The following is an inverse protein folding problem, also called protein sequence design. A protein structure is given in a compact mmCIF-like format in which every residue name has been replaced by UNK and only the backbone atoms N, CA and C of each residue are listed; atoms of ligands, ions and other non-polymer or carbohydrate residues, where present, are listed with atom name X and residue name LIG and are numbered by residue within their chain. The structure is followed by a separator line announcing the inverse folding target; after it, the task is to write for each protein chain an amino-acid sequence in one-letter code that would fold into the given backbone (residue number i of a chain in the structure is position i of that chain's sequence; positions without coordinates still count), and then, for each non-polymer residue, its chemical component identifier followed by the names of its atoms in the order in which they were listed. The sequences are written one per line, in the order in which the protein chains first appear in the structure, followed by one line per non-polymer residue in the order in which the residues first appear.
data_IF_929324664608
#
_entry.id   IF_929324664608
#
_cell.length_a   1.000
_cell.length_b   1.000
_cell.length_c   1.000
_cell.angle_alpha   90.00
_cell.angle_beta   90.00
_cell.angle_gamma   90.00
#
_symmetry.space_group_name_H-M   'P 1'
#
loop_
_entity.id
_entity.type
_entity.pdbx_description
1 polymer ?
#
# COMPACT_ATOMS: atom_id res chain seq x y z
N UNK A 1 16.51 -61.29 -7.18
CA UNK A 1 16.10 -60.61 -6.47
C UNK A 1 15.85 -59.23 -5.96
N UNK A 2 16.89 -58.33 -6.41
CA UNK A 2 16.90 -56.61 -6.76
C UNK A 2 15.60 -56.05 -7.52
N UNK A 3 15.57 -56.88 -8.81
CA UNK A 3 15.02 -56.00 -9.67
C UNK A 3 13.38 -56.57 -9.63
N UNK A 4 12.87 -57.82 -9.10
CA UNK A 4 11.91 -57.90 -8.37
C UNK A 4 11.26 -56.95 -7.54
N UNK A 5 12.03 -56.81 -6.19
CA UNK A 5 11.87 -55.74 -5.59
C UNK A 5 11.70 -54.14 -5.74
N UNK A 6 12.50 -54.22 -6.91
CA UNK A 6 12.10 -52.59 -7.31
C UNK A 6 11.05 -52.44 -8.25
N UNK A 7 10.34 -53.65 -8.62
CA UNK A 7 8.96 -53.45 -9.42
C UNK A 7 8.11 -53.74 -8.31
N UNK A 8 8.19 -54.50 -7.44
CA UNK A 8 7.12 -54.46 -6.32
C UNK A 8 6.94 -52.73 -5.85
N UNK A 9 8.45 -52.79 -5.40
CA UNK A 9 8.63 -50.93 -4.72
C UNK A 9 7.78 -50.03 -5.31
N UNK A 10 7.75 -50.10 -7.34
CA UNK A 10 6.79 -49.58 -7.84
C UNK A 10 5.46 -49.37 -8.15
N UNK A 11 5.20 -50.77 -7.73
CA UNK A 11 3.92 -50.96 -7.46
C UNK A 11 3.47 -49.88 -6.39
N UNK A 12 3.91 -49.50 -5.26
CA UNK A 12 3.26 -49.00 -3.99
C UNK A 12 3.06 -47.73 -4.35
N UNK A 13 2.00 -47.08 -3.81
CA UNK A 13 2.12 -45.84 -3.54
C UNK A 13 3.02 -45.09 -3.24
N UNK A 14 3.52 -43.99 -3.86
CA UNK A 14 5.05 -43.36 -3.41
C UNK A 14 4.57 -42.48 -1.90
N UNK A 15 3.65 -42.16 -2.08
CA UNK A 15 2.97 -41.59 -0.53
C UNK A 15 1.33 -42.09 -0.42
N UNK A 16 0.51 -42.71 0.54
CA UNK A 16 -0.51 -42.98 1.00
C UNK A 16 -0.61 -41.85 1.83
N UNK A 17 -1.37 -40.94 1.80
CA UNK A 17 -1.90 -40.02 2.36
C UNK A 17 -2.88 -40.72 3.46
N UNK A 18 -3.11 -41.75 3.47
CA UNK A 18 -3.82 -42.34 4.66
C UNK A 18 -3.33 -43.26 5.27
N UNK A 19 -1.83 -43.62 5.73
CA UNK A 19 -0.85 -44.27 6.04
C UNK A 19 -0.59 -43.78 8.13
N UNK A 20 -1.48 -43.99 8.53
CA UNK A 20 -1.42 -43.63 10.01
C UNK A 20 -0.34 -43.57 10.49
N UNK A 21 0.79 -44.21 10.23
CA UNK A 21 2.44 -43.85 10.57
C UNK A 21 3.26 -42.97 10.05
N UNK A 22 2.59 -42.32 8.68
CA UNK A 22 3.42 -41.42 8.30
C UNK A 22 3.64 -40.09 9.04
N UNK A 23 4.64 -39.63 9.34
CA UNK A 23 5.32 -38.72 9.87
C UNK A 23 5.82 -37.68 9.30
N UNK A 24 5.77 -36.27 9.36
CA UNK A 24 7.23 -35.24 8.49
C UNK A 24 6.50 -34.21 8.88
N UNK A 25 7.99 -33.50 9.45
CA UNK A 25 7.94 -32.38 9.96
C UNK A 25 8.71 -31.11 8.97
N UNK A 26 8.15 -30.26 8.74
CA UNK A 26 8.67 -29.01 8.03
C UNK A 26 8.66 -27.87 8.82
N UNK A 27 9.91 -27.16 8.97
CA UNK A 27 10.09 -26.01 9.74
C UNK A 27 10.70 -24.78 8.71
N UNK A 28 10.17 -23.64 9.01
CA UNK A 28 10.34 -22.47 8.23
C UNK A 28 10.43 -21.05 9.75
N UNK A 29 11.37 -20.49 9.33
CA UNK A 29 11.69 -19.22 10.34
C UNK A 29 12.27 -17.85 9.40
N UNK A 30 11.68 -17.26 10.51
CA UNK A 30 11.71 -15.80 9.70
C UNK A 30 12.44 -14.60 11.26
N UNK A 31 13.35 -14.44 11.02
CA UNK A 31 13.27 -13.89 12.71
C UNK A 31 12.99 -14.60 14.10
N UNK A 32 12.24 -13.81 14.64
CA UNK A 32 11.80 -14.50 15.68
C UNK A 32 10.66 -15.35 15.29
N UNK A 33 9.81 -15.19 14.28
CA UNK A 33 8.47 -15.91 13.57
C UNK A 33 8.93 -16.90 13.05
N UNK A 34 8.07 -18.50 13.34
CA UNK A 34 8.59 -19.42 12.96
C UNK A 34 7.36 -20.54 12.26
N UNK A 35 6.87 -21.06 11.56
CA UNK A 35 6.21 -22.16 11.20
C UNK A 35 6.20 -23.38 11.37
N UNK A 36 5.86 -24.15 11.40
CA UNK A 36 5.87 -26.01 11.88
C UNK A 36 4.82 -26.38 11.10
N UNK A 37 5.11 -26.58 9.91
CA UNK A 37 3.68 -28.16 8.94
C UNK A 37 3.70 -29.22 9.69
N UNK A 38 3.27 -29.83 10.50
CA UNK A 38 3.23 -30.99 10.88
C UNK A 38 2.49 -31.72 10.18
N UNK A 39 2.50 -33.24 9.81
CA UNK A 39 1.90 -34.62 9.45
C UNK A 39 1.56 -35.60 10.19
N UNK A 40 0.70 -35.66 11.08
CA UNK A 40 0.65 -36.60 12.40
C UNK A 40 -0.33 -35.94 13.08
N UNK A 41 -0.85 -37.05 14.33
CA UNK A 41 -1.95 -36.91 14.86
C UNK A 41 -1.81 -35.27 15.75
N UNK A 42 -2.92 -34.65 16.32
CA UNK A 42 -2.76 -33.28 17.37
C UNK A 42 -2.22 -33.58 18.88
N UNK A 43 -1.93 -34.74 19.09
CA UNK A 43 -1.48 -34.84 20.54
C UNK A 43 0.05 -34.74 20.27
N UNK A 44 0.84 -35.42 19.45
CA UNK A 44 2.21 -35.20 18.80
C UNK A 44 2.31 -33.88 18.41
N UNK A 45 1.78 -33.04 17.68
CA UNK A 45 1.57 -31.80 17.58
C UNK A 45 1.79 -31.03 18.92
N UNK A 46 1.05 -31.46 19.89
CA UNK A 46 1.18 -30.66 21.37
C UNK A 46 2.50 -30.96 21.99
N UNK A 47 3.03 -32.49 21.73
CA UNK A 47 4.09 -32.77 22.41
C UNK A 47 5.62 -32.08 21.71
N UNK A 48 5.05 -31.80 20.65
CA UNK A 48 6.72 -30.94 19.67
C UNK A 48 6.62 -29.91 20.29
N UNK A 49 5.01 -29.02 20.26
CA UNK A 49 4.87 -28.03 21.27
C UNK A 49 5.64 -27.58 22.45
N UNK A 50 5.35 -28.47 23.54
CA UNK A 50 5.68 -28.70 25.07
C UNK A 50 7.50 -29.09 24.60
N UNK A 51 7.93 -29.86 23.99
CA UNK A 51 9.20 -29.96 23.68
C UNK A 51 10.31 -28.59 23.32
N UNK A 52 9.35 -27.87 22.06
CA UNK A 52 10.04 -26.37 21.63
C UNK A 52 10.29 -25.71 23.03
N UNK A 53 8.87 -25.27 23.49
CA UNK A 53 9.22 -24.83 25.00
C UNK A 53 10.05 -24.65 26.12
N UNK A 54 10.26 -25.96 26.04
CA UNK A 54 11.26 -26.54 26.99
C UNK A 54 12.65 -26.28 26.80
N UNK A 55 13.00 -26.23 25.53
CA UNK A 55 14.34 -26.11 24.37
C UNK A 55 15.05 -24.71 24.97
N UNK A 56 13.63 -23.84 24.39
CA UNK A 56 13.82 -22.56 24.43
C UNK A 56 14.07 -22.47 26.01
N UNK A 57 13.21 -22.55 26.64
CA UNK A 57 13.36 -22.00 27.95
C UNK A 57 14.76 -22.53 28.42
N UNK A 58 15.23 -23.70 28.74
CA UNK A 58 15.91 -24.46 29.63
C UNK A 58 17.03 -24.15 28.61
N UNK A 59 17.38 -24.30 26.84
CA UNK A 59 18.51 -24.17 26.51
C UNK A 59 19.20 -22.31 25.88
N UNK A 60 18.02 -21.85 25.72
CA UNK A 60 18.21 -21.18 24.89
C UNK A 60 18.24 -19.13 25.76
N UNK A 61 17.26 -19.88 27.04
CA UNK A 61 16.77 -18.54 28.20
C UNK A 61 15.76 -17.72 27.43
N UNK A 62 14.86 -18.64 26.48
CA UNK A 62 14.01 -17.80 25.59
C UNK A 62 12.67 -18.25 25.90
N UNK A 63 11.40 -17.04 26.03
CA UNK A 63 10.19 -17.68 26.64
C UNK A 63 9.11 -17.68 25.24
N UNK A 64 8.88 -19.10 24.97
CA UNK A 64 8.08 -18.84 24.10
C UNK A 64 6.48 -18.52 24.05
N UNK A 65 6.04 -17.67 23.50
CA UNK A 65 4.61 -16.76 23.87
C UNK A 65 3.29 -18.05 23.42
N UNK A 66 2.82 -18.16 24.18
CA UNK A 66 1.90 -19.14 24.64
C UNK A 66 0.34 -18.49 23.50
N UNK A 67 -0.06 -17.87 23.49
CA UNK A 67 -1.01 -16.62 23.03
C UNK A 67 -1.13 -16.76 21.68
N UNK A 68 1.06 -17.01 20.74
CA UNK A 68 1.01 -16.29 19.89
C UNK A 68 0.92 -17.84 18.96
N UNK A 69 2.25 -18.76 19.81
CA UNK A 69 1.85 -20.45 19.14
C UNK A 69 0.55 -21.01 19.32
N UNK A 70 -0.16 -21.50 18.46
CA UNK A 70 -1.08 -21.43 18.38
C UNK A 70 -1.04 -23.37 17.21
N UNK A 71 -1.35 -24.11 17.46
CA UNK A 71 -1.56 -25.84 16.94
C UNK A 71 -3.13 -25.50 15.76
N UNK A 72 -3.05 -25.18 14.69
CA UNK A 72 -4.02 -25.08 13.82
C UNK A 72 -4.21 -26.28 12.65
N UNK A 73 -5.64 -26.74 13.16
CA UNK A 73 -5.89 -27.85 11.79
C UNK A 73 -5.74 -27.19 10.36
N UNK A 74 -4.70 -27.72 9.19
CA UNK A 74 -4.54 -27.02 7.92
C UNK A 74 -5.54 -27.14 6.85
N UNK A 75 -6.43 -28.22 7.59
CA UNK A 75 -7.66 -27.99 5.75
C UNK A 75 -8.78 -27.55 6.50
N UNK A 76 -8.82 -27.21 7.50
CA UNK A 76 -10.18 -26.90 8.12
C UNK A 76 -9.66 -24.74 8.91
N UNK A 77 -8.66 -24.82 9.13
CA UNK A 77 -8.33 -23.50 10.00
C UNK A 77 -7.36 -23.05 8.93
N UNK A 78 -7.08 -21.20 8.88
CA UNK A 78 -5.81 -21.33 8.67
C UNK A 78 -4.78 -20.33 9.58
N UNK A 79 -3.26 -20.38 9.96
CA UNK A 79 -2.30 -20.75 10.25
C UNK A 79 -1.80 -19.26 10.33
N UNK A 80 -1.55 -18.48 10.76
CA UNK A 80 -0.96 -16.79 10.97
C UNK A 80 0.50 -17.37 10.75
N UNK A 81 1.22 -16.02 9.75
CA UNK A 81 2.21 -15.96 9.93
C UNK A 81 2.75 -14.75 8.65
N UNK A 82 3.58 -13.73 9.25
CA UNK A 82 4.00 -12.71 8.68
C UNK A 82 3.22 -12.40 7.82
N UNK A 83 1.67 -11.91 8.59
CA UNK A 83 0.33 -11.10 8.04
C UNK A 83 -0.08 -11.96 7.14
N UNK A 84 -0.08 -13.07 6.28
CA UNK A 84 -0.58 -13.91 5.64
C UNK A 84 -1.49 -15.28 6.24
N UNK A 85 -2.13 -15.46 5.73
CA UNK A 85 -2.97 -16.50 6.32
C UNK A 85 -2.78 -18.00 5.42
N UNK A 86 -2.01 -18.87 6.44
CA UNK A 86 -1.83 -20.05 5.44
C UNK A 86 -2.60 -21.17 5.53
N UNK A 87 -2.67 -21.92 4.47
CA UNK A 87 -4.13 -22.66 4.26
C UNK A 87 -3.62 -24.04 3.31
N UNK A 88 -4.08 -25.54 3.85
CA UNK A 88 -3.66 -26.20 2.90
C UNK A 88 -4.98 -26.42 2.04
N UNK A 89 -4.35 -26.37 0.47
CA UNK A 89 -5.78 -26.17 -0.56
C UNK A 89 -6.04 -28.17 -0.17
N UNK A 90 -7.49 -27.83 -0.59
CA UNK A 90 -7.76 -29.09 -0.75
C UNK A 90 -9.51 -29.13 -1.82
N UNK A 91 -9.38 -29.37 -2.74
CA UNK A 91 -10.44 -29.76 -3.95
C UNK A 91 -9.98 -30.79 -4.86
N UNK A 92 -11.23 -31.91 -4.33
CA UNK A 92 -11.31 -33.20 -4.81
C UNK A 92 -11.90 -32.78 -6.61
N UNK A 93 -12.79 -31.77 -6.76
CA UNK A 93 -13.38 -31.88 -8.18
C UNK A 93 -12.24 -31.38 -9.30
N UNK A 94 -11.47 -30.36 -8.93
CA UNK A 94 -10.30 -30.10 -9.52
C UNK A 94 -9.23 -31.09 -10.06
N UNK A 95 -9.55 -31.60 -11.41
CA UNK A 95 -8.53 -32.57 -12.30
C UNK A 95 -7.86 -31.51 -13.02
N UNK A 96 -6.53 -31.66 -13.27
CA UNK A 96 -5.87 -31.35 -14.53
C UNK A 96 -6.56 -31.62 -15.82
N UNK A 97 -5.53 -31.97 -16.75
CA UNK A 97 -5.55 -32.58 -18.20
C UNK A 97 -5.54 -33.78 -17.93
N UNK A 98 -5.13 -33.99 -17.06
CA UNK A 98 -4.64 -35.96 -17.23
C UNK A 98 -5.70 -36.40 -16.36
N UNK A 99 -6.58 -35.71 -15.74
CA UNK A 99 -7.43 -36.51 -14.47
C UNK A 99 -7.18 -36.13 -13.41
N UNK A 100 -5.97 -35.79 -13.16
CA UNK A 100 -5.48 -36.32 -11.51
C UNK A 100 -5.48 -35.10 -10.82
N UNK A 101 -5.85 -34.74 -9.40
CA UNK A 101 -5.71 -33.87 -8.82
C UNK A 101 -4.84 -32.53 -8.54
N UNK A 102 -5.38 -31.12 -8.84
CA UNK A 102 -4.00 -30.51 -9.38
C UNK A 102 -3.95 -29.76 -7.77
N UNK A 103 -4.68 -29.74 -7.13
CA UNK A 103 -4.79 -28.88 -6.15
C UNK A 103 -4.19 -29.46 -4.41
N UNK A 104 -4.81 -30.67 -4.32
CA UNK A 104 -4.52 -30.82 -2.81
C UNK A 104 -3.58 -31.21 -2.45
N UNK A 105 -3.07 -30.69 -1.03
CA UNK A 105 -1.89 -31.08 -0.31
C UNK A 105 -0.79 -29.46 -0.38
N UNK A 106 -1.34 -28.41 -1.44
CA UNK A 106 -0.54 -27.36 -1.91
C UNK A 106 -0.88 -26.27 -0.64
N UNK A 107 0.39 -25.60 -0.23
CA UNK A 107 -0.18 -24.07 0.97
C UNK A 107 -0.28 -23.12 0.10
N UNK A 108 -1.33 -22.57 0.37
CA UNK A 108 -2.14 -21.47 -0.47
C UNK A 108 -1.55 -19.96 0.96
N UNK A 109 -1.15 -18.83 0.53
CA UNK A 109 -1.32 -18.00 1.23
C UNK A 109 -2.16 -17.36 1.05
N UNK A 110 -2.95 -16.14 1.87
CA UNK A 110 -3.94 -15.59 1.80
C UNK A 110 -3.77 -14.72 2.27
N UNK A 111 -3.98 -13.16 2.00
CA UNK A 111 -4.84 -11.89 3.06
C UNK A 111 -5.82 -11.90 3.70
N UNK A 112 -5.41 -12.14 4.89
CA UNK A 112 -6.41 -11.74 5.79
C UNK A 112 -7.69 -11.16 5.82
N UNK A 113 -8.84 -11.21 5.97
CA UNK A 113 -9.95 -10.06 5.66
C UNK A 113 -9.51 -8.72 6.81
N UNK A 114 -9.62 -9.22 7.91
CA UNK A 114 -9.23 -7.88 8.63
C UNK A 114 -8.69 -7.35 8.25
N UNK A 115 -7.15 -7.54 7.26
CA UNK A 115 -6.03 -6.37 7.02
C UNK A 115 -6.70 -5.61 6.08
N UNK A 116 -7.42 -6.27 5.15
CA UNK A 116 -8.39 -5.49 4.09
C UNK A 116 -9.23 -4.71 4.52
N UNK A 117 -10.04 -5.34 5.47
CA UNK A 117 -10.54 -3.73 6.83
C UNK A 117 -10.11 -3.35 7.11
N UNK A 118 -9.20 -3.03 8.21
CA UNK A 118 -8.61 -2.16 8.54
C UNK A 118 -7.53 -0.73 7.63
N UNK A 119 -6.81 -1.46 6.53
CA UNK A 119 -7.01 -0.56 5.60
C UNK A 119 -7.76 -0.05 5.03
N UNK A 120 -9.06 -0.29 4.37
CA UNK A 120 -10.28 0.04 4.33
C UNK A 120 -10.21 1.72 4.83
N UNK A 121 -10.57 0.96 6.51
CA UNK A 121 -11.01 1.81 7.82
C UNK A 121 -10.31 3.67 7.67
N UNK A 122 -9.03 3.29 7.26
CA UNK A 122 -8.05 4.62 7.23
C UNK A 122 -8.95 5.75 6.34
N UNK A 123 -9.33 4.88 5.65
CA UNK A 123 -9.78 6.06 4.65
C UNK A 123 -11.45 6.54 4.52
N UNK A 124 -12.12 5.40 5.88
CA UNK A 124 -13.09 5.64 5.64
C UNK A 124 -13.49 6.71 7.27
N UNK A 125 -15.12 7.20 7.34
CA UNK A 125 -15.80 7.81 8.77
C UNK A 125 -17.01 7.15 8.32
N UNK A 126 -17.25 6.36 9.77
CA UNK A 126 -18.93 5.99 9.57
C UNK A 126 -19.10 5.19 8.62
N UNK A 127 -18.21 4.20 8.38
CA UNK A 127 -18.67 3.39 7.31
C UNK A 127 -18.73 3.84 5.85
N UNK A 128 -18.40 5.50 5.38
CA UNK A 128 -18.30 5.75 4.23
C UNK A 128 -16.62 6.27 3.96
N UNK A 129 -16.41 6.35 2.58
CA UNK A 129 -14.85 7.09 1.91
C UNK A 129 -15.12 8.44 2.27
N UNK A 130 -13.97 9.11 2.77
CA UNK A 130 -14.03 10.11 3.24
C UNK A 130 -12.87 11.22 2.66
N UNK A 131 -12.71 12.13 2.46
CA UNK A 131 -12.09 13.39 1.94
C UNK A 131 -10.71 13.35 3.14
N UNK A 132 -9.51 13.43 3.07
CA UNK A 132 -8.30 14.00 3.76
C UNK A 132 -7.96 15.14 4.12
N UNK A 133 -8.51 15.82 5.28
CA UNK A 133 -8.22 16.93 5.59
C UNK A 133 -6.54 17.41 5.40
N UNK A 134 -5.95 16.26 5.82
CA UNK A 134 -4.15 17.15 5.80
C UNK A 134 -3.88 16.70 4.34
N UNK A 135 -4.27 16.38 3.79
CA UNK A 135 -4.00 16.88 2.21
C UNK A 135 -4.43 17.41 1.10
N UNK A 136 -5.34 18.57 1.85
CA UNK A 136 -6.32 19.61 1.40
C UNK A 136 -5.26 20.73 0.82
N UNK A 137 -3.95 21.04 1.38
CA UNK A 137 -2.92 22.03 1.00
C UNK A 137 -2.00 21.83 -0.18
N UNK A 138 -1.70 20.15 -0.23
CA UNK A 138 -0.67 19.59 -1.05
C UNK A 138 -1.61 20.00 -2.30
N UNK A 139 -0.85 19.97 -3.44
CA UNK A 139 -0.74 19.74 -4.83
C UNK A 139 -1.62 18.76 -5.05
N UNK A 140 -2.10 18.01 -6.28
CA UNK A 140 -3.11 17.10 -6.61
C UNK A 140 -2.28 15.63 -6.97
N UNK A 141 -0.72 16.67 -7.81
CA UNK A 141 0.50 15.16 -8.11
C UNK A 141 0.77 14.45 -6.76
N UNK A 142 0.81 15.25 -5.73
CA UNK A 142 1.54 14.81 -4.25
C UNK A 142 0.20 14.20 -3.69
N UNK A 143 -0.86 14.71 -3.55
CA UNK A 143 -2.20 14.03 -3.56
C UNK A 143 -2.48 12.42 -4.17
N UNK A 144 -2.30 12.51 -5.52
CA UNK A 144 -2.55 11.26 -6.14
C UNK A 144 -1.07 10.29 -5.78
N UNK A 145 -0.25 10.94 -6.05
CA UNK A 145 1.27 10.17 -5.69
C UNK A 145 1.42 9.48 -4.27
N UNK A 146 0.51 10.03 -2.90
CA UNK A 146 0.33 9.62 -2.04
C UNK A 146 -0.39 8.39 -1.67
N UNK A 147 -1.52 8.68 -2.32
CA UNK A 147 -2.55 7.19 -2.52
C UNK A 147 -2.25 6.27 -2.99
N UNK A 148 -1.21 6.46 -4.24
CA UNK A 148 -1.00 5.38 -5.00
C UNK A 148 0.20 4.72 -4.28
N UNK A 149 1.15 5.71 -3.43
CA UNK A 149 2.16 4.88 -2.72
C UNK A 149 1.64 4.01 -1.65
N UNK A 150 1.05 4.07 -0.93
CA UNK A 150 -0.02 4.22 0.07
C UNK A 150 -0.33 2.54 -0.42
N UNK A 151 -1.05 2.78 -1.59
CA UNK A 151 -1.96 1.48 -2.02
C UNK A 151 -0.72 0.27 -2.38
N UNK A 152 0.30 0.98 -3.37
CA UNK A 152 0.89 0.47 -3.82
C UNK A 152 2.10 -0.68 -2.91
N UNK A 153 2.45 -0.49 -1.74
CA UNK A 153 3.07 -0.77 -0.73
C UNK A 153 2.53 -1.96 0.05
N UNK A 154 0.89 -1.91 0.37
CA UNK A 154 -0.07 -2.85 0.66
C UNK A 154 0.28 -3.88 -0.16
N UNK A 155 -0.60 -3.91 -1.88
CA UNK A 155 -0.60 -4.73 -2.99
C UNK A 155 0.78 -5.31 -2.88
N UNK A 156 2.06 -4.92 -3.24
CA UNK A 156 3.42 -5.39 -3.38
C UNK A 156 3.24 -6.51 -1.89
N UNK A 157 3.19 -6.13 -0.82
CA UNK A 157 3.66 -6.89 -0.05
C UNK A 157 2.80 -8.32 0.32
N UNK A 158 1.39 -8.06 -0.30
CA UNK A 158 0.89 -9.41 -0.58
C UNK A 158 0.63 -10.15 -1.94
N UNK A 159 1.78 -9.94 -2.87
CA UNK A 159 1.89 -10.19 -4.39
C UNK A 159 1.69 -11.74 -4.33
N UNK A 160 2.06 -12.32 -3.26
CA UNK A 160 2.02 -13.74 -3.26
C UNK A 160 0.85 -14.23 -2.98
N UNK A 161 -0.39 -13.81 -2.59
CA UNK A 161 -1.52 -14.34 -2.18
C UNK A 161 -2.39 -15.07 -3.13
N UNK A 162 -3.08 -15.91 -2.65
CA UNK A 162 -3.84 -16.30 -3.56
C UNK A 162 -5.27 -15.37 -3.79
N UNK A 163 -5.58 -14.65 -3.29
CA UNK A 163 -6.90 -13.71 -3.33
C UNK A 163 -6.18 -12.18 -2.96
N UNK A 164 -4.93 -11.61 -3.61
CA UNK A 164 -4.82 -10.22 -4.14
C UNK A 164 -5.79 -9.44 -4.65
N UNK A 165 -6.93 -10.46 -5.72
CA UNK A 165 -8.04 -9.46 -6.00
C UNK A 165 -9.05 -8.85 -4.85
N UNK A 166 -9.32 -9.57 -3.59
CA UNK A 166 -9.78 -8.84 -2.92
C UNK A 166 -8.91 -7.34 -2.49
N UNK A 167 -7.69 -6.97 -2.82
CA UNK A 167 -7.60 -5.73 -2.98
C UNK A 167 -8.27 -4.47 -3.72
N UNK A 168 -9.36 -4.82 -4.86
CA UNK A 168 -9.83 -4.33 -5.72
C UNK A 168 -11.12 -3.35 -4.55
N UNK A 169 -11.42 -3.86 -3.09
CA UNK A 169 -12.80 -3.34 -2.11
C UNK A 169 -11.65 -2.22 -1.32
N UNK A 170 -10.18 -2.60 -1.26
CA UNK A 170 -9.53 -0.81 -0.83
C UNK A 170 -9.07 -0.04 -1.90
N UNK A 171 -8.86 -0.41 -3.26
CA UNK A 171 -9.00 0.56 -4.46
C UNK A 171 -9.63 1.22 -4.51
N UNK A 172 -11.11 0.57 -4.17
CA UNK A 172 -11.86 1.28 -4.74
C UNK A 172 -12.31 2.52 -3.27
N UNK A 173 -12.41 2.01 -2.23
CA UNK A 173 -12.48 2.83 -1.15
C UNK A 173 -11.55 4.07 -1.43
N UNK A 174 -10.36 3.94 -1.57
CA UNK A 174 -9.38 4.53 -1.47
C UNK A 174 -9.70 5.46 -2.58
N UNK A 175 -10.10 5.50 -4.22
CA UNK A 175 -10.46 6.24 -5.39
C UNK A 175 -11.40 6.83 -4.85
N UNK A 176 -12.78 6.30 -4.05
CA UNK A 176 -13.62 7.17 -3.62
C UNK A 176 -13.59 8.44 -2.58
N UNK A 177 -12.09 7.97 -1.53
CA UNK A 177 -11.78 9.24 -0.63
C UNK A 177 -11.09 10.18 -1.68
N UNK A 178 -10.62 9.25 -2.70
CA UNK A 178 -9.16 10.46 -3.81
C UNK A 178 -9.76 11.61 -4.04
N UNK A 179 -10.74 11.42 -4.84
CA UNK A 179 -11.53 11.99 -5.64
C UNK A 179 -12.68 12.77 -4.43
N UNK A 180 -12.70 12.61 -3.01
CA UNK A 180 -13.54 13.88 -2.25
C UNK A 180 -12.78 14.47 -2.00
N UNK A 181 -11.34 14.05 -1.73
CA UNK A 181 -10.39 14.87 -0.80
C UNK A 181 -10.24 16.08 -2.35
N UNK A 182 -10.05 15.87 -3.43
CA UNK A 182 -9.96 16.44 -4.74
C UNK A 182 -11.13 17.41 -5.20
N UNK A 183 -12.40 16.84 -4.86
CA UNK A 183 -13.80 17.35 -4.96
C UNK A 183 -13.83 18.79 -3.68
N UNK A 184 -13.24 18.39 -2.76
CA UNK A 184 -13.18 19.31 -1.23
C UNK A 184 -12.36 20.57 -1.56
N UNK A 185 -10.96 19.96 -1.73
CA UNK A 185 -9.77 20.88 -2.32
C UNK A 185 -9.78 22.20 -3.67
N UNK A 186 -11.18 21.06 -4.77
CA UNK A 186 -11.13 22.19 -5.57
C UNK A 186 -12.42 23.24 -5.67
N UNK A 187 -13.44 22.40 -4.77
CA UNK A 187 -14.68 22.83 -4.59
C UNK A 187 -15.53 22.94 -5.90
N UNK A 188 -15.35 21.53 -6.68
CA UNK A 188 -15.95 20.88 -7.73
C UNK A 188 -16.85 20.03 -7.21
N UNK A 189 -17.92 19.33 -7.84
CA UNK A 189 -18.34 17.94 -8.00
C UNK A 189 -17.56 17.14 -8.30
N UNK A 190 -17.29 16.04 -7.47
CA UNK A 190 -16.97 14.55 -7.52
C UNK A 190 -16.85 13.92 -9.59
N UNK A 191 -18.30 13.94 -9.78
CA UNK A 191 -18.28 13.40 -11.07
C UNK A 191 -17.31 14.35 -12.02
N UNK A 192 -17.02 15.64 -11.88
CA UNK A 192 -15.90 16.54 -12.54
C UNK A 192 -14.84 16.50 -13.20
N UNK A 193 -14.12 16.16 -11.49
CA UNK A 193 -12.83 15.74 -11.26
C UNK A 193 -12.25 14.44 -11.48
N UNK A 194 -13.37 13.90 -11.53
CA UNK A 194 -13.26 12.20 -12.13
C UNK A 194 -12.78 11.96 -13.42
N UNK A 195 -13.85 12.71 -14.21
CA UNK A 195 -13.54 12.46 -15.35
C UNK A 195 -12.44 13.75 -15.79
N UNK A 196 -12.12 14.44 -15.34
CA UNK A 196 -10.81 15.49 -15.48
C UNK A 196 -9.46 14.49 -15.55
N UNK A 197 -9.48 13.70 -14.18
CA UNK A 197 -8.39 12.74 -14.23
C UNK A 197 -8.18 11.52 -14.55
N UNK A 198 -9.22 10.90 -15.24
CA UNK A 198 -9.39 9.73 -15.83
C UNK A 198 -8.89 9.40 -16.85
N UNK A 199 -7.73 8.41 -16.88
CA UNK A 199 -6.93 7.68 -17.62
C UNK A 199 -6.44 6.24 -17.92
N UNK A 200 -6.09 6.18 -18.65
CA UNK A 200 -4.92 4.57 -18.58
C UNK A 200 -4.21 4.46 -18.66
N UNK A 201 -3.63 3.20 -18.25
CA UNK A 201 -2.31 3.19 -18.18
C UNK A 201 -2.46 1.23 -18.94
N UNK A 202 -1.44 0.83 -20.01
CA UNK A 202 -1.15 -0.36 -20.34
C UNK A 202 -0.02 -0.44 -19.41
N UNK A 203 -0.24 -2.12 -19.12
CA UNK A 203 0.08 -2.75 -18.31
C UNK A 203 0.46 -4.39 -18.78
N UNK A 204 1.63 -5.26 -18.21
CA UNK A 204 1.73 -6.48 -18.61
C UNK A 204 0.21 -7.60 -18.72
N UNK A 205 -0.86 -7.01 -18.37
CA UNK A 205 -1.85 -7.54 -18.29
C UNK A 205 -3.06 -6.76 -18.87
N UNK A 206 -2.96 -6.39 -20.20
CA UNK A 206 -3.08 -5.15 -20.87
C UNK A 206 -4.00 -3.78 -19.93
N UNK A 207 -4.82 -3.17 -20.62
CA UNK A 207 -4.74 -1.29 -20.39
C UNK A 207 -6.29 -1.76 -19.16
N UNK A 208 -5.69 -0.74 -18.06
CA UNK A 208 -6.26 -0.60 -16.90
C UNK A 208 -6.65 1.39 -16.69
N UNK A 209 -7.89 1.45 -16.24
CA UNK A 209 -8.44 2.73 -15.87
C UNK A 209 -7.51 3.07 -14.40
N UNK A 210 -6.84 4.64 -14.83
CA UNK A 210 -6.49 5.29 -13.44
C UNK A 210 -6.88 6.82 -12.99
N UNK A 211 -6.30 7.34 -12.14
CA UNK A 211 -6.77 8.83 -12.04
C UNK A 211 -5.54 9.30 -12.18
N UNK A 212 -4.99 10.25 -13.24
CA UNK A 212 -3.87 10.63 -13.61
C UNK A 212 -4.18 12.28 -13.47
N UNK A 213 -2.76 12.65 -13.08
CA UNK A 213 -2.41 14.10 -13.31
C UNK A 213 -1.30 14.18 -13.72
N UNK A 214 -0.94 15.38 -14.52
CA UNK A 214 0.42 15.38 -15.16
C UNK A 214 0.42 17.15 -15.16
N UNK A 215 1.47 16.93 -14.58
CA UNK A 215 2.72 18.56 -14.08
C UNK A 215 3.94 18.87 -15.36
N UNK A 216 3.46 20.12 -16.13
CA UNK A 216 4.10 20.12 -17.39
C UNK A 216 5.67 20.82 -15.79
N UNK A 217 6.89 20.79 -16.85
CA UNK A 217 7.67 21.61 -16.28
C UNK A 217 8.87 22.61 -17.10
N UNK A 218 8.72 23.72 -17.41
CA UNK A 218 9.77 24.00 -18.53
C UNK A 218 11.09 23.79 -18.33
N UNK A 219 11.76 24.12 -19.36
CA UNK A 219 13.32 23.94 -20.09
C UNK A 219 13.36 22.65 -20.63
N UNK A 220 12.57 21.85 -21.28
CA UNK A 220 12.14 20.68 -22.01
C UNK A 220 12.59 19.34 -20.70
N UNK A 221 12.29 19.51 -19.72
CA UNK A 221 12.48 18.53 -18.74
C UNK A 221 10.75 18.04 -19.08
N UNK A 222 10.82 16.45 -18.26
CA UNK A 222 10.27 15.43 -18.68
C UNK A 222 9.16 16.22 -17.95
N UNK A 223 7.70 16.13 -18.12
CA UNK A 223 6.95 15.92 -17.45
C UNK A 223 6.27 15.28 -16.46
N UNK A 224 6.24 15.92 -14.99
CA UNK A 224 5.62 14.71 -13.46
C UNK A 224 4.35 14.18 -14.03
N UNK A 225 4.27 12.57 -13.47
CA UNK A 225 3.09 12.06 -14.05
C UNK A 225 2.65 11.21 -12.43
N UNK A 226 1.67 11.80 -12.26
CA UNK A 226 1.62 10.87 -10.75
C UNK A 226 -0.25 10.37 -11.44
N UNK A 227 -0.24 9.01 -10.48
CA UNK A 227 -1.22 7.51 -11.27
C UNK A 227 -1.73 7.56 -9.74
N UNK A 228 -2.90 7.40 -9.96
CA UNK A 228 -3.97 6.03 -8.94
C UNK A 228 -4.24 5.04 -9.98
N UNK A 229 -4.64 3.81 -9.13
CA UNK A 229 -5.10 2.85 -9.81
C UNK A 229 -3.81 2.55 -10.61
N UNK A 230 -4.28 1.52 -11.77
CA UNK A 230 -3.88 1.04 -12.86
C UNK A 230 -2.36 -0.34 -12.22
N UNK A 231 -2.49 -0.94 -10.60
CA UNK A 231 -2.10 -1.96 -10.45
C UNK A 231 -2.80 -3.01 -10.81
N UNK A 232 -2.09 -4.06 -11.07
CA UNK A 232 -3.01 -5.29 -11.76
C UNK A 232 -2.99 -6.20 -10.38
N UNK A 233 -4.18 -6.67 -9.70
CA UNK A 233 -4.78 -7.06 -8.48
C UNK A 233 -4.69 -8.63 -9.07
N UNK A 234 -3.50 -9.04 -9.32
CA UNK A 234 -3.04 -10.71 -9.74
C UNK A 234 -1.78 -11.27 -8.98
N UNK A 235 -1.90 -12.59 -8.35
CA UNK A 235 -0.76 -13.13 -7.89
C UNK A 235 0.18 -13.32 -8.89
N UNK A 236 1.98 -13.06 -7.90
CA UNK A 236 2.95 -13.07 -8.67
C UNK A 236 3.65 -14.14 -8.00
N UNK A 237 3.82 -15.07 -8.15
CA UNK A 237 4.54 -16.32 -7.65
C UNK A 237 6.30 -15.82 -8.00
N UNK A 238 6.49 -15.11 -8.91
CA UNK A 238 8.05 -14.69 -8.25
C UNK A 238 8.18 -13.46 -8.04
N UNK A 239 7.42 -12.83 -7.14
CA UNK A 239 7.17 -11.59 -6.18
C UNK A 239 8.70 -11.70 -5.23
N UNK A 240 9.75 -11.00 -5.69
CA UNK A 240 10.60 -11.00 -4.13
C UNK A 240 10.11 -9.62 -3.82
N UNK A 241 9.66 -10.50 -2.36
CA UNK A 241 9.81 -9.41 -0.94
C UNK A 241 10.94 -9.18 -0.72
N UNK A 242 11.63 -7.92 -1.28
CA UNK A 242 13.08 -7.01 -0.28
C UNK A 242 12.33 -6.53 0.82
N UNK A 243 13.39 -6.72 2.16
CA UNK A 243 13.43 -6.16 3.56
C UNK A 243 13.99 -4.57 2.98
N UNK A 244 14.18 -4.30 1.90
CA UNK A 244 14.57 -3.09 1.84
C UNK A 244 13.54 -1.58 2.37
N UNK A 245 14.13 -0.95 3.68
CA UNK A 245 13.15 0.12 4.31
C UNK A 245 12.61 0.65 3.12
N UNK A 246 11.92 0.91 2.73
CA UNK A 246 10.47 1.51 2.16
C UNK A 246 11.30 3.15 1.85
N UNK A 247 12.00 3.77 1.37
CA UNK A 247 12.25 4.95 0.91
C UNK A 247 11.19 5.72 1.83
N UNK A 248 11.37 6.67 2.76
CA UNK A 248 10.83 7.31 4.02
C UNK A 248 10.71 8.52 2.81
N UNK A 249 9.53 8.52 1.82
CA UNK A 249 9.17 9.71 1.69
C UNK A 249 8.64 10.57 2.55
N UNK A 250 8.83 11.28 3.06
CA UNK A 250 8.29 11.95 4.39
C UNK A 250 7.60 13.18 3.83
N UNK A 251 6.58 12.92 3.65
CA UNK A 251 5.70 13.50 2.65
C UNK A 251 4.92 14.46 3.57
N UNK A 252 5.21 14.59 4.93
CA UNK A 252 5.58 15.73 6.00
C UNK A 252 5.74 17.42 5.49
N UNK A 253 4.62 18.05 5.00
CA UNK A 253 4.45 19.80 4.86
C UNK A 253 6.10 19.87 3.69
N UNK A 254 6.48 18.70 3.29
CA UNK A 254 7.77 18.77 1.98
C UNK A 254 7.78 19.59 1.03
N UNK A 255 6.23 20.11 0.48
CA UNK A 255 6.22 21.20 -0.41
C UNK A 255 6.32 22.49 -0.36
N UNK A 256 6.32 22.87 1.27
CA UNK A 256 6.50 24.31 1.85
C UNK A 256 7.86 23.94 2.17
N UNK A 257 8.96 22.89 2.47
CA UNK A 257 9.80 23.08 3.06
C UNK A 257 10.88 22.92 1.84
N UNK A 258 10.67 21.98 0.74
CA UNK A 258 11.17 21.97 -0.28
C UNK A 258 11.42 23.54 -0.73
N UNK A 259 10.43 23.86 -0.67
CA UNK A 259 10.04 25.80 -1.16
C UNK A 259 10.85 26.23 -0.93
N UNK A 260 11.14 26.45 0.92
CA UNK A 260 11.41 27.15 1.47
C UNK A 260 13.51 26.92 1.58
N UNK A 261 13.45 25.53 1.29
CA UNK A 261 15.08 24.99 0.76
C UNK A 261 15.67 25.14 -0.06
N UNK A 262 14.76 25.27 -1.20
CA UNK A 262 15.00 25.91 -2.42
C UNK A 262 15.81 27.79 -2.47
N UNK A 263 15.25 28.11 -1.12
CA UNK A 263 16.05 29.39 -0.99
C UNK A 263 15.37 30.79 -2.03
N UNK A 264 14.78 30.45 -2.24
CA UNK A 264 14.04 30.91 -3.95
C UNK A 264 13.06 31.97 -3.65
N UNK A 265 12.87 32.94 -4.01
CA UNK A 265 11.62 33.99 -3.57
C UNK A 265 10.33 33.90 -4.85
N UNK A 266 9.26 32.83 -4.62
CA UNK A 266 8.23 32.52 -5.64
C UNK A 266 7.74 33.69 -6.41
N UNK A 267 7.90 34.90 -6.24
CA UNK A 267 7.67 36.45 -6.56
C UNK A 267 8.47 36.68 -7.28
N UNK A 268 9.93 37.06 -6.88
CA UNK A 268 10.93 37.60 -7.74
C UNK A 268 12.46 36.93 -8.00
N UNK A 269 12.24 36.09 -7.09
CA UNK A 269 13.39 34.77 -7.55
C UNK A 269 14.86 35.32 -7.14
N UNK A 270 14.66 35.92 -5.91
CA UNK A 270 15.44 36.41 -5.10
C UNK A 270 16.02 35.68 -3.97
N UNK A 271 17.07 35.48 -3.82
CA UNK A 271 18.27 34.25 -2.87
C UNK A 271 18.03 34.94 -1.44
N UNK A 272 17.91 36.26 -1.19
CA UNK A 272 18.00 36.64 0.31
C UNK A 272 16.92 36.41 0.82
N UNK A 273 17.48 36.39 2.32
CA UNK A 273 16.31 36.65 2.97
C UNK A 273 14.63 36.27 3.28
N UNK A 274 14.73 34.99 2.90
CA UNK A 274 13.66 34.13 2.07
C UNK A 274 12.55 33.39 3.59
N UNK A 275 11.49 33.96 3.48
CA UNK A 275 10.66 33.94 4.54
C UNK A 275 9.33 33.36 4.17
N UNK A 276 8.22 32.98 5.04
CA UNK A 276 7.02 32.07 4.40
C UNK A 276 5.91 33.25 4.40
N UNK A 277 5.25 33.57 3.86
CA UNK A 277 3.90 34.41 4.09
C UNK A 277 2.75 33.51 4.59
N UNK A 278 1.72 33.57 5.19
CA UNK A 278 0.88 32.71 5.46
C UNK A 278 -0.65 33.59 5.46
N UNK A 279 -1.50 32.86 4.50
CA UNK A 279 -3.06 33.35 4.66
C UNK A 279 -3.51 32.84 5.71
N UNK A 280 -4.73 33.30 6.38
CA UNK A 280 -5.56 32.68 7.07
C UNK A 280 -6.38 31.42 6.64
N UNK A 281 -6.94 32.08 5.41
CA UNK A 281 -7.99 31.45 4.57
C UNK A 281 -7.99 32.07 3.14
N UNK A 282 -8.01 31.16 2.43
CA UNK A 282 -7.87 31.11 0.70
C UNK A 282 -9.32 32.46 0.48
N UNK A 283 -10.33 32.34 1.33
CA UNK A 283 -11.57 33.59 1.00
C UNK A 283 -10.59 34.51 1.26
N UNK A 284 -10.02 34.61 1.97
CA UNK A 284 -9.19 36.83 2.33
C UNK A 284 -8.22 36.73 1.31
N UNK A 285 -8.07 36.00 0.52
CA UNK A 285 -7.41 36.73 -1.22
C UNK A 285 -8.73 37.44 -1.96
N UNK A 286 -9.63 37.56 -1.33
CA UNK A 286 -10.76 37.73 -1.90
C UNK A 286 -11.17 38.99 -1.08
N UNK A 287 -10.35 40.10 -1.61
CA UNK A 287 -11.16 41.51 -0.96
C UNK A 287 -12.18 42.02 -1.93
N UNK A 288 -13.11 42.68 -1.22
CA UNK A 288 -14.65 43.07 -1.42
C UNK A 288 -14.12 44.81 -2.44
N UNK A 289 -14.23 44.85 -3.24
CA UNK A 289 -14.24 46.49 -3.49
C UNK A 289 -12.94 46.88 -4.69
N UNK A 290 -11.65 45.58 -4.51
CA UNK A 290 -11.04 45.84 -5.20
C UNK A 290 -10.99 45.37 -6.93
N UNK A 291 -10.74 45.80 -8.35
CA UNK A 291 -11.34 45.46 -9.26
C UNK A 291 -10.19 44.36 -10.07
N UNK A 292 -8.98 44.78 -9.29
CA UNK A 292 -7.67 43.34 -9.14
C UNK A 292 -6.97 43.34 -8.37
N UNK A 293 -6.65 41.89 -8.31
CA UNK A 293 -5.78 41.22 -7.68
C UNK A 293 -4.61 41.33 -7.29
N UNK A 294 -3.59 41.51 -5.98
CA UNK A 294 -2.43 41.85 -6.42
C UNK A 294 -1.90 40.38 -6.89
N UNK A 295 -0.87 40.94 -7.45
CA UNK A 295 -0.33 39.40 -8.34
C UNK A 295 0.37 38.27 -7.29
N UNK A 296 0.81 38.27 -6.24
CA UNK A 296 1.00 37.51 -5.27
C UNK A 296 -0.61 36.88 -4.74
N UNK A 297 -1.52 37.53 -4.78
CA UNK A 297 -2.77 37.10 -4.39
C UNK A 297 -3.07 36.37 -5.31
N UNK A 298 -3.24 36.48 -6.84
CA UNK A 298 -3.35 35.78 -7.98
C UNK A 298 -2.68 34.36 -8.26
N UNK A 299 -1.07 34.52 -7.76
CA UNK A 299 -0.30 33.45 -7.73
C UNK A 299 -0.47 32.12 -6.31
N UNK A 300 -1.31 32.59 -4.96
CA UNK A 300 -1.89 32.11 -4.08
C UNK A 300 -3.19 31.14 -4.64
N UNK A 301 -3.87 32.37 -4.99
CA UNK A 301 -5.29 31.89 -5.38
C UNK A 301 -5.53 30.81 -6.38
N UNK A 302 -4.27 30.85 -7.47
CA UNK A 302 -4.65 29.93 -8.48
C UNK A 302 -3.58 28.90 -8.47
N UNK A 303 -2.83 28.83 -7.66
CA UNK A 303 -2.23 27.65 -7.06
C UNK A 303 -2.90 27.20 -5.79
N UNK A 304 -3.79 27.38 -5.34
CA UNK A 304 -4.71 27.03 -4.01
C UNK A 304 -4.03 26.90 -2.88
N UNK A 305 -3.05 27.58 -2.49
CA UNK A 305 -2.18 27.68 -1.68
C UNK A 305 -2.21 28.77 -0.44
N UNK A 306 -2.17 27.90 1.08
CA UNK A 306 -2.40 29.27 2.07
C UNK A 306 -0.93 29.72 2.32
N UNK A 307 0.46 29.13 1.75
CA UNK A 307 1.32 29.78 1.86
C UNK A 307 2.04 30.47 0.83
N UNK A 308 3.14 31.18 0.78
CA UNK A 308 3.78 31.68 -0.28
C UNK A 308 5.06 32.09 0.03
N UNK A 309 6.70 31.70 -0.55
CA UNK A 309 7.74 31.92 0.01
C UNK A 309 8.37 32.83 -0.72
N UNK A 310 8.43 33.28 0.10
CA UNK A 310 9.25 35.53 -0.69
C UNK A 310 10.56 35.41 0.39
N UNK A 311 11.28 36.68 -0.91
CA UNK A 311 12.11 37.37 0.45
C UNK A 311 11.54 38.50 1.04
N UNK A 312 12.32 38.96 2.03
CA UNK A 312 12.09 40.05 2.90
C UNK A 312 11.35 41.08 2.46
N UNK A 313 11.95 42.02 1.33
CA UNK A 313 11.23 43.03 0.94
C UNK A 313 10.26 42.76 -0.21
N UNK A 314 9.73 41.91 -0.88
CA UNK A 314 8.43 41.27 -0.84
C UNK A 314 7.28 40.54 -0.38
N UNK A 315 7.63 40.00 0.94
CA UNK A 315 6.78 39.69 2.26
C UNK A 315 6.56 41.41 2.82
N UNK A 316 7.18 42.39 2.73
CA UNK A 316 6.82 43.51 3.34
C UNK A 316 5.72 44.48 2.44
N UNK A 317 6.26 44.10 1.02
CA UNK A 317 4.94 44.59 0.17
C UNK A 317 3.27 43.97 -0.46
N UNK A 318 3.89 42.77 0.23
CA UNK A 318 2.48 41.86 0.62
C UNK A 318 1.85 42.29 1.63
N UNK A 319 2.37 42.21 2.37
CA UNK A 319 1.55 43.15 3.73
C UNK A 319 1.18 44.81 3.17
N UNK A 320 1.83 45.43 2.96
CA UNK A 320 1.71 46.79 2.56
C UNK A 320 0.37 47.09 1.21
N UNK A 321 0.35 45.71 0.49
CA UNK A 321 -0.72 45.88 -0.53
C UNK A 321 -0.07 45.96 -1.65
N UNK A 322 1.04 47.01 -1.93
CA UNK A 322 1.55 47.70 -2.94
C UNK A 322 2.74 46.71 -4.07
N UNK A 323 2.66 45.12 -4.03
CA UNK A 323 3.05 44.74 -5.15
C UNK A 323 3.19 44.70 -6.56
N UNK A 324 4.37 45.25 -6.77
CA UNK A 324 4.83 45.46 -8.59
C UNK A 324 5.82 44.37 -8.97
N UNK A 325 5.69 43.60 -9.93
CA UNK A 325 6.80 43.09 -10.67
C UNK A 325 7.72 44.07 -10.69
N UNK A 326 9.10 43.60 -10.39
CA UNK A 326 10.64 44.17 -11.02
C UNK A 326 10.32 43.94 -12.29
#
# INVERSE_FOLDING_TARGET
MAAALRKEFQQLPSSDPYDPDYRRLRYVRYADDFVLGFIGPKAEAEQIKESLETFLRDSLKLELSREKTLITHATSQAAKFLGYELTNQQDNDKLDRNGRRKVNGRIGLRVPAKVIEQHCQAYMVNGKPTHRNELLADDDYTIISRYQSEFRGVVQYYLLALNVSHFGKLQWVMQQSLAKTLAAKHKTPRRKLIRRYQSTVNTEHGERACLQVVVERGDGKRPLVARFGGIPLKRNRQAVLTDQRPQRYRFYRNELIKRLLADECELCGSTEDVQVHHVRALRDLNVKGRREKPMWAQVMAARRRKTLVVCRPCHLTVHGGDWQPR
#
